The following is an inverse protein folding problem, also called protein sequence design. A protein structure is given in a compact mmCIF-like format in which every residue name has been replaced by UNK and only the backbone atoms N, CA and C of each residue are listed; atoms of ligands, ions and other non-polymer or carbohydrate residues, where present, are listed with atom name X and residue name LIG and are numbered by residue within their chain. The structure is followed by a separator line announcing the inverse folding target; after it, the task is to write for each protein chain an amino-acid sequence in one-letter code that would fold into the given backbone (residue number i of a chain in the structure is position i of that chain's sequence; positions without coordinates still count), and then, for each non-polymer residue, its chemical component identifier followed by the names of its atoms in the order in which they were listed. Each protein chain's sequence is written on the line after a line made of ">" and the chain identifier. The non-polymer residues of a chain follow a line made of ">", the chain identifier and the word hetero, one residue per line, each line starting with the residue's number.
data_IF_394151190669
#
_entry.id   IF_394151190669
#
_cell.length_a   1.000
_cell.length_b   1.000
_cell.length_c   1.000
_cell.angle_alpha   90.00
_cell.angle_beta   90.00
_cell.angle_gamma   90.00
#
_symmetry.space_group_name_H-M   'P 1'
#
loop_
_entity.id
_entity.type
_entity.pdbx_description
1 polymer ?
#
# COMPACT_ATOMS: atom_id res chain seq x y z
N UNK A 1 -11.65 -68.71 -26.06
CA UNK A 1 -10.07 -68.25 -24.93
C UNK A 1 -10.11 -67.29 -25.64
N UNK A 2 -10.36 -66.30 -26.10
CA UNK A 2 -10.08 -64.58 -26.48
C UNK A 2 -10.56 -63.53 -25.59
N UNK A 3 -11.89 -63.79 -24.58
CA UNK A 3 -12.49 -62.57 -23.38
C UNK A 3 -11.29 -62.43 -22.43
N UNK A 4 -10.46 -63.41 -22.08
CA UNK A 4 -10.06 -63.46 -20.86
C UNK A 4 -8.55 -62.63 -20.80
N UNK A 5 -8.00 -62.11 -22.06
CA UNK A 5 -6.99 -61.58 -22.23
C UNK A 5 -7.23 -60.38 -22.15
N UNK A 6 -8.59 -59.27 -22.83
CA UNK A 6 -8.56 -58.21 -22.43
C UNK A 6 -9.09 -57.67 -20.99
N UNK A 7 -9.33 -58.45 -20.10
CA UNK A 7 -9.88 -57.96 -18.73
C UNK A 7 -8.18 -58.05 -18.10
N UNK A 8 -7.29 -58.89 -18.05
CA UNK A 8 -6.21 -58.36 -17.44
C UNK A 8 -5.63 -56.85 -17.99
N UNK A 9 -5.36 -56.79 -19.27
CA UNK A 9 -4.71 -55.47 -19.70
C UNK A 9 -5.38 -54.24 -19.02
N UNK A 10 -7.00 -54.24 -18.99
CA UNK A 10 -7.76 -53.61 -18.84
C UNK A 10 -7.01 -52.94 -16.74
N UNK A 11 -6.99 -53.86 -16.15
CA UNK A 11 -6.79 -53.96 -14.95
C UNK A 11 -5.13 -53.63 -14.52
N UNK A 12 -4.41 -54.04 -15.07
CA UNK A 12 -2.83 -53.50 -15.50
C UNK A 12 -2.61 -52.00 -15.62
N UNK A 13 -3.66 -51.54 -16.57
CA UNK A 13 -3.32 -50.08 -17.08
C UNK A 13 -4.14 -49.26 -15.78
N UNK A 14 -5.22 -49.94 -15.04
CA UNK A 14 -5.84 -49.28 -13.81
C UNK A 14 -5.24 -49.19 -12.68
N UNK A 15 -4.08 -50.17 -12.35
CA UNK A 15 -3.25 -50.10 -11.31
C UNK A 15 -1.97 -49.02 -11.82
N UNK A 16 -1.50 -48.95 -12.89
CA UNK A 16 -0.44 -48.06 -12.77
C UNK A 16 -0.13 -46.83 -13.07
N UNK A 17 -1.44 -46.02 -13.34
CA UNK A 17 -2.18 -44.50 -13.46
C UNK A 17 -1.85 -43.95 -11.69
N UNK A 18 -2.16 -44.42 -10.65
CA UNK A 18 -1.73 -43.49 -9.34
C UNK A 18 -0.54 -43.75 -8.70
N UNK A 19 0.20 -44.86 -9.32
CA UNK A 19 2.04 -44.63 -8.90
C UNK A 19 2.77 -43.69 -10.18
N UNK A 20 2.22 -43.60 -11.39
CA UNK A 20 2.81 -42.51 -12.18
C UNK A 20 2.78 -41.26 -12.00
N UNK A 21 1.12 -41.04 -11.32
CA UNK A 21 0.85 -39.65 -10.94
C UNK A 21 1.74 -39.36 -9.39
N UNK A 22 1.94 -40.78 -8.26
CA UNK A 22 2.96 -40.48 -7.18
C UNK A 22 3.97 -40.35 -7.33
N UNK A 23 4.87 -40.50 -8.41
CA UNK A 23 6.08 -40.36 -8.48
C UNK A 23 6.64 -39.05 -9.72
N UNK A 24 5.39 -38.76 -10.32
CA UNK A 24 5.14 -37.46 -10.95
C UNK A 24 5.37 -36.03 -9.83
N UNK A 25 4.81 -36.58 -8.38
CA UNK A 25 4.31 -35.44 -7.85
C UNK A 25 5.79 -35.54 -6.66
N UNK A 26 6.20 -36.59 -6.63
CA UNK A 26 7.70 -36.64 -5.49
C UNK A 26 8.74 -35.62 -6.33
N UNK A 27 8.63 -35.99 -8.07
CA UNK A 27 9.25 -35.56 -8.47
C UNK A 27 9.53 -33.52 -9.06
N UNK A 28 8.06 -33.41 -8.59
CA UNK A 28 7.75 -32.17 -9.17
C UNK A 28 7.97 -31.27 -8.01
N UNK A 29 8.01 -31.73 -6.75
CA UNK A 29 8.22 -31.57 -5.02
C UNK A 29 9.38 -31.31 -4.81
N UNK A 30 10.13 -32.32 -5.59
CA UNK A 30 12.07 -32.15 -5.33
C UNK A 30 12.31 -30.74 -6.46
N UNK A 31 12.21 -30.84 -7.22
CA UNK A 31 12.37 -29.24 -8.52
C UNK A 31 11.76 -28.24 -7.77
N UNK A 32 9.97 -28.37 -6.98
CA UNK A 32 10.14 -27.25 -6.85
C UNK A 32 11.03 -26.91 -5.90
N UNK A 33 11.22 -27.57 -4.51
CA UNK A 33 12.34 -27.20 -3.46
C UNK A 33 13.28 -26.90 -3.97
N UNK A 34 14.71 -27.02 -5.04
CA UNK A 34 15.46 -26.58 -5.66
C UNK A 34 15.58 -25.45 -5.86
N UNK A 35 14.47 -25.13 -6.93
CA UNK A 35 13.61 -24.06 -7.72
C UNK A 35 14.30 -22.74 -5.89
N UNK A 36 12.93 -23.01 -5.29
CA UNK A 36 13.33 -22.45 -3.88
C UNK A 36 14.28 -21.75 -3.37
N UNK A 37 15.14 -23.00 -3.52
CA UNK A 37 16.75 -22.64 -3.01
C UNK A 37 17.31 -21.45 -4.26
N UNK A 38 17.61 -22.09 -4.77
CA UNK A 38 18.19 -20.96 -5.94
C UNK A 38 17.20 -19.88 -6.21
N UNK A 39 16.07 -19.26 -5.97
CA UNK A 39 15.80 -18.36 -5.62
C UNK A 39 16.08 -17.51 -4.72
N UNK A 40 16.32 -18.38 -3.46
CA UNK A 40 16.16 -17.68 -1.92
C UNK A 40 17.89 -17.24 -1.66
N UNK A 41 18.96 -17.70 -2.72
CA UNK A 41 20.27 -17.72 -3.06
C UNK A 41 20.75 -16.35 -3.74
N UNK A 42 19.73 -16.17 -5.27
CA UNK A 42 19.67 -15.01 -5.90
C UNK A 42 19.50 -13.96 -5.54
N UNK A 43 18.20 -14.17 -4.89
CA UNK A 43 17.48 -12.99 -3.41
C UNK A 43 18.84 -12.60 -2.56
N UNK A 44 19.41 -12.75 -1.68
CA UNK A 44 20.84 -12.56 -0.93
C UNK A 44 21.80 -11.92 -1.65
N UNK A 45 21.81 -12.71 -2.93
CA UNK A 45 22.84 -11.96 -3.68
C UNK A 45 22.35 -10.59 -4.68
N UNK A 46 21.02 -9.85 -4.52
CA UNK A 46 20.39 -9.26 -4.94
C UNK A 46 20.14 -9.26 -6.58
N UNK A 47 20.13 -10.82 -7.18
CA UNK A 47 20.36 -11.43 -8.58
C UNK A 47 18.56 -11.17 -8.35
N UNK A 48 17.91 -10.27 -8.72
CA UNK A 48 16.48 -9.95 -8.03
C UNK A 48 15.85 -10.34 -9.01
N UNK A 49 16.07 -10.56 -10.63
CA UNK A 49 15.29 -11.20 -11.47
C UNK A 49 15.26 -12.67 -12.19
N UNK A 50 16.71 -13.20 -11.45
CA UNK A 50 16.78 -14.31 -11.03
C UNK A 50 16.02 -15.02 -10.11
N UNK A 51 15.80 -14.46 -8.83
CA UNK A 51 15.21 -14.78 -7.53
C UNK A 51 13.67 -15.15 -8.17
N UNK A 52 12.86 -14.03 -8.67
CA UNK A 52 11.45 -14.16 -9.18
C UNK A 52 11.57 -15.35 -10.60
N UNK A 53 12.15 -15.12 -11.50
CA UNK A 53 12.05 -16.24 -12.04
C UNK A 53 12.27 -17.99 -11.77
N UNK A 54 12.88 -18.54 -10.80
CA UNK A 54 13.32 -19.19 -9.88
C UNK A 54 11.96 -19.55 -8.86
N UNK A 55 11.65 -18.54 -8.58
CA UNK A 55 10.16 -18.63 -7.24
C UNK A 55 9.21 -18.69 -8.30
N UNK A 56 8.75 -18.30 -9.25
CA UNK A 56 7.61 -18.16 -9.69
C UNK A 56 7.96 -19.81 -10.54
N UNK A 57 8.38 -20.23 -10.65
CA UNK A 57 8.97 -21.99 -11.42
C UNK A 57 8.71 -22.17 -10.02
N UNK A 58 9.17 -22.32 -9.09
CA UNK A 58 9.05 -23.05 -7.55
C UNK A 58 7.22 -23.03 -7.40
N UNK A 59 6.59 -21.43 -7.43
CA UNK A 59 5.12 -21.47 -7.11
C UNK A 59 4.48 -22.28 -8.12
N UNK A 60 4.67 -22.54 -9.44
CA UNK A 60 4.07 -23.13 -10.30
C UNK A 60 3.84 -24.38 -9.82
N UNK A 61 5.20 -25.05 -9.19
CA UNK A 61 4.99 -26.44 -9.06
C UNK A 61 4.74 -26.75 -7.54
N UNK A 62 4.41 -26.00 -6.84
CA UNK A 62 4.04 -25.71 -5.60
C UNK A 62 3.43 -24.44 -4.48
N UNK A 63 2.10 -24.28 -4.53
CA UNK A 63 2.13 -22.95 -3.86
C UNK A 63 2.55 -22.73 -2.71
N UNK A 64 3.17 -24.01 -1.62
CA UNK A 64 3.47 -23.22 -0.97
C UNK A 64 5.09 -22.05 -0.59
N UNK A 65 5.47 -21.84 -1.96
CA UNK A 65 6.26 -20.69 -2.42
C UNK A 65 6.03 -19.87 -2.70
N UNK A 66 4.47 -19.03 -2.34
CA UNK A 66 4.06 -18.37 -3.10
C UNK A 66 4.61 -16.87 -2.47
N UNK A 67 4.56 -17.42 -1.24
CA UNK A 67 5.16 -16.21 0.24
C UNK A 67 6.42 -16.02 -0.47
N UNK A 68 7.11 -16.72 -0.30
CA UNK A 68 8.70 -16.37 -0.80
C UNK A 68 8.66 -15.57 -1.94
N UNK A 69 8.17 -15.57 -2.89
CA UNK A 69 8.29 -15.21 -4.43
C UNK A 69 7.26 -13.50 -3.48
N UNK A 70 6.26 -13.56 -3.01
CA UNK A 70 5.84 -12.46 -2.56
C UNK A 70 7.51 -11.53 -1.48
N UNK A 71 7.83 -12.56 -0.69
CA UNK A 71 9.09 -11.51 -0.10
C UNK A 71 10.24 -11.10 -0.98
N UNK A 72 10.47 -11.49 -2.12
CA UNK A 72 11.31 -11.18 -3.02
C UNK A 72 10.82 -10.08 -3.68
N UNK A 73 9.69 -9.84 -4.44
CA UNK A 73 8.99 -8.86 -4.49
C UNK A 73 9.17 -7.31 -3.74
N UNK A 74 8.81 -7.69 -2.68
CA UNK A 74 8.90 -6.67 -1.38
C UNK A 74 10.07 -6.08 -0.91
N UNK A 75 11.63 -7.22 -1.02
CA UNK A 75 12.85 -6.83 -1.32
C UNK A 75 13.48 -6.21 -2.26
N UNK A 76 13.18 -6.26 -3.43
CA UNK A 76 13.37 -5.59 -4.71
C UNK A 76 12.90 -4.12 -4.50
N UNK A 77 11.38 -4.42 -4.37
CA UNK A 77 10.53 -3.25 -3.98
C UNK A 77 11.24 -2.02 -3.28
N UNK A 78 11.44 -2.87 -1.76
CA UNK A 78 12.26 -1.71 -1.12
C UNK A 78 13.74 -1.20 -1.34
N UNK A 79 14.31 -2.07 -1.86
CA UNK A 79 15.72 -1.81 -2.60
C UNK A 79 15.50 -0.37 -3.56
N UNK A 80 14.39 -0.68 -4.91
CA UNK A 80 14.20 0.51 -5.32
C UNK A 80 13.96 1.37 -4.36
N UNK A 81 12.91 1.51 -4.27
CA UNK A 81 12.74 2.59 -3.07
C UNK A 81 13.75 3.42 -2.36
N UNK A 82 14.73 2.83 -2.04
CA UNK A 82 15.83 3.48 -1.29
C UNK A 82 16.83 3.88 -2.23
N UNK A 83 17.10 3.52 -3.54
CA UNK A 83 17.33 3.80 -5.09
C UNK A 83 16.95 5.07 -5.40
N UNK A 84 15.06 5.23 -5.20
CA UNK A 84 14.35 6.79 -5.56
C UNK A 84 14.18 6.10 -6.50
N UNK A 85 13.92 4.64 -7.08
CA UNK A 85 13.20 4.28 -8.41
C UNK A 85 11.79 3.90 -7.97
N UNK A 86 10.57 4.91 -7.44
CA UNK A 86 9.54 5.18 -6.92
C UNK A 86 8.82 4.06 -7.59
N UNK A 87 8.68 4.35 -8.83
CA UNK A 87 7.83 3.62 -9.59
C UNK A 87 7.59 1.96 -9.76
N UNK A 88 9.52 1.57 -9.69
CA UNK A 88 9.16 0.54 -9.66
C UNK A 88 8.96 -0.52 -8.40
N UNK A 89 9.57 0.40 -7.11
CA UNK A 89 9.29 -0.16 -5.98
C UNK A 89 7.17 -0.14 -5.90
N UNK A 90 6.61 0.99 -6.06
CA UNK A 90 4.83 0.59 -6.47
C UNK A 90 4.64 -0.96 -6.82
N UNK A 91 5.37 -0.96 -8.44
CA UNK A 91 5.09 -1.70 -8.93
C UNK A 91 5.50 -3.06 -7.95
N UNK A 92 6.17 -3.28 -7.63
CA UNK A 92 6.72 -4.65 -7.37
C UNK A 92 6.27 -4.69 -5.88
N UNK A 93 5.78 -3.59 -5.04
CA UNK A 93 4.86 -4.11 -4.02
C UNK A 93 3.46 -4.45 -4.50
N UNK A 94 3.04 -3.61 -5.63
CA UNK A 94 1.57 -4.40 -6.43
C UNK A 94 1.39 -5.80 -6.55
N UNK A 95 2.54 -6.44 -7.13
CA UNK A 95 3.18 -7.83 -7.47
C UNK A 95 2.87 -8.68 -6.54
N UNK A 96 3.66 -8.13 -4.89
CA UNK A 96 4.00 -8.32 -3.90
C UNK A 96 2.47 -8.71 -2.52
N UNK A 97 1.56 -7.58 -3.23
CA UNK A 97 0.22 -7.72 -2.77
C UNK A 97 -0.67 -8.61 -3.71
N UNK A 98 -0.91 -8.54 -4.98
CA UNK A 98 -1.36 -9.76 -5.72
C UNK A 98 -1.04 -11.16 -4.87
N UNK A 99 0.27 -11.72 -4.26
CA UNK A 99 0.26 -12.90 -3.62
C UNK A 99 0.04 -12.89 -2.42
N UNK A 100 0.29 -11.92 -1.49
CA UNK A 100 0.04 -11.51 -0.11
C UNK A 100 -0.77 -10.72 0.05
N UNK A 101 -2.55 -10.66 -0.39
CA UNK A 101 -3.19 -9.31 0.18
C UNK A 101 -3.77 -9.15 1.36
N UNK A 102 -3.27 -10.04 2.31
CA UNK A 102 -3.05 -9.67 3.78
C UNK A 102 -2.01 -9.24 4.36
N UNK A 103 -0.78 -9.04 3.98
CA UNK A 103 -0.03 -8.19 4.65
C UNK A 103 0.03 -7.05 4.66
N UNK A 104 -0.69 -6.43 5.71
CA UNK A 104 -0.68 -4.94 6.00
C UNK A 104 0.66 -4.08 6.12
N UNK A 105 1.99 -4.79 5.86
CA UNK A 105 3.35 -4.54 6.15
C UNK A 105 3.62 -3.45 4.39
N UNK A 106 3.45 -4.65 3.65
CA UNK A 106 3.10 -3.83 1.91
C UNK A 106 2.53 -2.84 2.09
N UNK A 107 1.34 -3.22 2.19
CA UNK A 107 0.58 -1.36 2.01
C UNK A 107 0.89 -0.15 2.82
N UNK A 108 1.44 -0.37 4.16
CA UNK A 108 2.18 0.39 4.84
C UNK A 108 3.51 0.86 3.50
N UNK A 109 4.44 -0.05 3.06
CA UNK A 109 5.76 0.76 2.70
C UNK A 109 5.58 1.17 1.12
N UNK A 110 3.97 0.94 0.23
CA UNK A 110 3.93 1.42 -0.83
C UNK A 110 3.23 2.22 -0.25
N UNK A 111 2.24 2.88 0.48
CA UNK A 111 2.06 4.22 1.21
C UNK A 111 2.96 4.97 1.03
N UNK A 112 4.21 4.24 1.95
CA UNK A 112 5.64 5.58 2.27
C UNK A 112 5.98 5.92 1.00
N UNK A 113 5.98 5.07 -0.19
CA UNK A 113 6.60 5.11 -1.42
C UNK A 113 5.62 6.17 -2.41
N UNK A 114 4.58 6.17 -2.54
CA UNK A 114 3.37 6.83 -2.89
C UNK A 114 3.60 8.53 -2.22
N UNK A 115 3.46 8.35 -0.77
CA UNK A 115 3.95 10.27 -0.14
C UNK A 115 5.22 10.34 -0.96
N UNK A 116 6.11 10.15 -1.37
CA UNK A 116 7.54 10.24 -1.54
C UNK A 116 6.94 10.98 -3.29
N UNK A 117 5.90 10.00 -3.85
CA UNK A 117 5.65 10.92 -4.96
C UNK A 117 4.62 11.87 -4.84
N UNK A 118 4.04 12.26 -3.87
CA UNK A 118 3.17 12.99 -3.66
C UNK A 118 2.00 12.79 -4.07
N UNK A 119 1.18 11.59 -4.54
CA UNK A 119 0.25 10.53 -4.14
C UNK A 119 -0.34 10.76 -3.30
N UNK A 120 -1.23 11.37 -2.48
CA UNK A 120 -1.45 11.10 -1.29
C UNK A 120 -3.12 10.59 -1.37
N UNK A 121 -3.66 10.47 -2.54
CA UNK A 121 -5.01 9.88 -2.23
C UNK A 121 -4.50 7.98 -2.21
N UNK A 122 -3.51 7.63 -3.22
CA UNK A 122 -3.28 5.82 -3.12
C UNK A 122 -2.31 5.77 -1.64
N UNK A 123 -1.67 6.89 -0.99
CA UNK A 123 -1.14 6.36 0.49
C UNK A 123 -2.38 6.43 1.61
N UNK A 124 -4.01 7.68 1.12
CA UNK A 124 -4.69 7.23 1.82
C UNK A 124 -5.26 5.83 1.96
N UNK A 125 -5.16 5.27 0.17
CA UNK A 125 -6.02 3.92 0.56
C UNK A 125 -5.66 2.78 1.04
N UNK A 126 -3.84 3.30 0.81
CA UNK A 126 -3.31 1.92 1.41
C UNK A 126 -3.05 1.81 3.25
N UNK A 127 -3.01 2.82 3.68
CA UNK A 127 -3.04 3.13 4.69
C UNK A 127 -4.15 2.89 5.44
N UNK A 128 -5.09 2.54 4.66
CA UNK A 128 -6.68 2.33 4.96
C UNK A 128 -6.84 0.51 4.97
N UNK A 129 -6.45 0.38 4.16
CA UNK A 129 -6.08 -1.51 4.01
C UNK A 129 -5.27 -2.12 5.14
N UNK A 130 -4.42 -1.35 5.33
CA UNK A 130 -3.76 -1.60 6.19
C UNK A 130 -4.42 -1.41 7.65
N UNK A 131 -5.12 -0.75 7.95
CA UNK A 131 -5.85 -0.40 9.35
C UNK A 131 -6.96 -1.29 9.20
N UNK A 132 -7.25 -1.59 8.05
CA UNK A 132 -8.28 -2.67 8.29
C UNK A 132 -7.94 -4.29 8.87
N UNK A 133 -6.47 -4.47 8.33
CA UNK A 133 -5.83 -5.37 8.61
C UNK A 133 -5.47 -5.24 9.93
N UNK A 134 -4.85 -4.60 10.62
CA UNK A 134 -4.39 -4.19 11.67
C UNK A 134 -4.69 -2.86 12.67
N UNK A 135 -6.40 -2.72 13.49
CA UNK A 135 -6.74 -1.81 13.87
C UNK A 135 -5.79 -1.35 14.83
N UNK A 136 -4.66 -2.06 15.65
CA UNK A 136 -4.21 -1.46 16.66
C UNK A 136 -2.78 -0.81 16.74
N UNK A 137 -2.62 -0.54 15.10
CA UNK A 137 -0.80 -0.53 15.01
C UNK A 137 -1.14 0.84 14.70
N UNK A 138 -0.78 1.40 15.92
CA UNK A 138 -0.55 3.24 15.96
C UNK A 138 -0.02 4.05 14.32
N UNK A 139 1.17 3.48 14.17
CA UNK A 139 1.69 3.93 12.61
C UNK A 139 0.73 4.15 11.75
N UNK A 140 -0.32 3.17 11.13
CA UNK A 140 -1.05 3.37 10.44
C UNK A 140 -1.68 4.63 10.83
N UNK A 141 -2.74 4.94 11.30
CA UNK A 141 -2.93 5.98 12.07
C UNK A 141 -2.18 6.84 11.65
N UNK A 142 -1.19 7.52 12.88
CA UNK A 142 -0.61 8.62 12.40
C UNK A 142 -0.06 8.83 11.23
N UNK A 143 0.08 8.06 10.32
CA UNK A 143 0.53 8.82 8.70
C UNK A 143 -0.85 8.62 8.10
N UNK A 144 -1.92 8.58 8.25
CA UNK A 144 -2.96 8.54 8.22
C UNK A 144 -3.63 10.21 7.84
N UNK A 145 -3.64 10.56 9.46
CA UNK A 145 -3.73 11.70 10.00
C UNK A 145 -3.15 12.82 9.35
N UNK A 146 -1.46 12.34 9.32
CA UNK A 146 -0.77 13.49 8.79
C UNK A 146 -1.20 13.45 6.99
N UNK A 147 -1.44 12.96 6.26
CA UNK A 147 -2.10 12.89 5.08
C UNK A 147 -2.91 13.61 4.59
N UNK A 148 -4.09 13.42 6.10
CA UNK A 148 -5.06 14.44 5.91
C UNK A 148 -5.13 15.38 6.25
N UNK A 149 -3.91 15.82 7.30
CA UNK A 149 -3.92 17.09 7.85
C UNK A 149 -3.07 17.90 6.57
N UNK A 150 -1.95 17.33 5.61
CA UNK A 150 -1.64 18.16 4.66
C UNK A 150 -2.52 18.53 3.50
N UNK A 151 -3.61 17.32 3.44
CA UNK A 151 -5.29 17.70 2.52
C UNK A 151 -6.02 18.57 3.17
N UNK A 152 -5.61 19.11 4.22
CA UNK A 152 -6.68 20.24 4.23
C UNK A 152 -7.65 19.35 5.46
N UNK A 153 -7.79 18.28 5.08
CA UNK A 153 -9.31 17.52 5.93
C UNK A 153 -8.95 17.68 7.26
N UNK A 154 -9.22 18.61 7.75
CA UNK A 154 -9.39 18.62 9.82
C UNK A 154 -10.12 17.86 10.39
N UNK A 155 -10.76 17.50 9.70
CA UNK A 155 -11.98 15.90 9.82
C UNK A 155 -11.43 14.77 10.71
N UNK A 156 -11.20 14.42 9.43
CA UNK A 156 -10.39 12.80 9.64
C UNK A 156 -9.18 13.02 10.32
N UNK A 157 -8.05 13.96 9.83
CA UNK A 157 -6.90 14.02 10.92
C UNK A 157 -7.08 14.44 12.08
N UNK A 158 -8.23 14.57 13.15
CA UNK A 158 -8.36 14.45 14.06
C UNK A 158 -9.02 13.08 14.44
N UNK A 159 -9.73 12.92 14.29
CA UNK A 159 -10.14 11.31 14.76
C UNK A 159 -9.17 10.09 14.23
N UNK A 160 -8.37 10.33 13.05
CA UNK A 160 -7.59 9.85 13.59
C UNK A 160 -6.22 10.01 14.39
N UNK A 161 -5.99 11.46 14.53
CA UNK A 161 -5.21 11.48 15.60
C UNK A 161 -5.50 11.30 16.96
N UNK A 162 -7.21 11.39 17.43
CA UNK A 162 -7.43 10.82 18.45
C UNK A 162 -7.53 9.65 19.09
N UNK A 163 -7.33 8.40 17.66
CA UNK A 163 -7.11 7.18 17.90
C UNK A 163 -6.17 6.81 17.77
N UNK A 164 -4.77 7.81 17.64
CA UNK A 164 -3.11 7.40 17.61
C UNK A 164 -3.14 7.52 19.61
N UNK A 165 -3.83 8.95 19.89
CA UNK A 165 -3.81 9.20 21.43
C UNK A 165 -4.44 7.97 22.07
N UNK A 166 -5.52 7.45 21.83
CA UNK A 166 -6.58 6.45 22.98
C UNK A 166 -5.50 5.44 22.76
N UNK A 167 -4.43 4.33 21.57
CA UNK A 167 -3.61 3.68 21.63
C UNK A 167 -2.37 3.78 22.51
N UNK A 168 -1.83 5.11 22.19
CA UNK A 168 -0.13 5.40 22.63
C UNK A 168 -0.70 6.78 23.35
N UNK A 169 -0.93 7.15 24.86
CA UNK A 169 -1.66 8.43 25.50
C UNK A 169 -0.54 9.28 25.60
N UNK A 170 0.94 8.47 25.16
CA UNK A 170 2.35 9.79 25.33
C UNK A 170 2.51 9.88 23.96
N UNK A 171 2.74 9.68 22.86
CA UNK A 171 2.62 10.08 21.90
C UNK A 171 2.37 11.63 21.21
N UNK A 172 3.56 11.85 21.48
CA UNK A 172 4.09 13.64 21.51
C UNK A 172 3.75 14.42 19.96
N UNK A 173 3.84 13.45 18.88
CA UNK A 173 3.47 13.96 17.78
C UNK A 173 1.79 13.86 17.67
N UNK A 174 1.45 13.24 17.92
CA UNK A 174 -0.01 13.41 18.30
C UNK A 174 -0.72 14.13 19.07
N UNK A 175 -0.27 14.58 19.80
CA UNK A 175 -0.59 15.52 21.34
C UNK A 175 -0.13 16.90 20.21
N UNK A 176 1.01 17.01 20.01
CA UNK A 176 1.26 17.86 18.91
C UNK A 176 0.44 18.69 18.09
N UNK A 177 0.17 17.40 17.33
CA UNK A 177 -1.26 18.18 15.67
C UNK A 177 -2.24 17.91 16.27
N UNK A 178 -2.73 17.46 17.82
CA UNK A 178 -3.89 17.55 17.76
C UNK A 178 -4.27 19.28 18.18
N UNK A 179 -3.35 19.61 19.13
CA UNK A 179 -3.40 21.25 19.45
C UNK A 179 -3.11 21.79 18.26
N UNK A 180 -2.61 21.47 17.13
CA UNK A 180 -2.64 22.43 15.90
C UNK A 180 -3.87 22.25 15.28
N UNK A 181 -4.26 21.36 15.31
CA UNK A 181 -5.92 21.18 14.39
C UNK A 181 -6.74 21.74 15.15
N UNK A 182 -6.61 21.95 16.22
CA UNK A 182 -7.74 22.36 16.91
C UNK A 182 -7.49 23.91 16.84
N UNK A 183 -6.62 24.82 16.92
CA UNK A 183 -5.99 25.64 16.39
C UNK A 183 -6.68 26.44 14.62
N UNK A 184 -6.73 24.89 14.16
CA UNK A 184 -7.08 25.43 12.68
C UNK A 184 -8.90 25.58 12.42
N UNK A 185 -9.17 24.36 13.12
CA UNK A 185 -10.33 24.37 13.71
C UNK A 185 -11.49 25.33 13.95
N UNK A 186 -10.47 26.39 14.75
CA UNK A 186 -11.35 27.19 15.74
C UNK A 186 -11.22 29.02 14.62
N UNK A 187 -9.89 28.37 13.74
CA UNK A 187 -9.86 29.74 13.03
C UNK A 187 -10.93 29.79 11.74
N UNK A 188 -11.01 28.51 11.46
CA UNK A 188 -12.49 28.41 10.13
C UNK A 188 -13.86 28.73 11.11
N UNK A 189 -13.99 28.44 12.10
CA UNK A 189 -15.29 28.95 12.93
C UNK A 189 -15.44 30.20 13.09
N UNK A 190 -14.45 31.01 13.28
CA UNK A 190 -14.50 32.48 13.45
C UNK A 190 -14.89 32.92 12.10
N UNK A 191 -16.01 33.79 12.34
CA UNK A 191 -16.49 34.77 10.97
C UNK A 191 -15.35 35.71 10.53
N UNK A 192 -14.80 36.00 9.12
CA UNK A 192 -14.29 36.92 8.66
C UNK A 192 -15.09 38.46 9.31
N UNK A 193 -14.09 38.94 9.86
CA UNK A 193 -14.62 40.37 9.96
C UNK A 193 -14.54 41.19 8.75
N UNK A 194 -15.86 42.16 8.98
CA UNK A 194 -16.62 42.47 8.28
C UNK A 194 -15.75 43.57 7.42
N UNK A 195 -15.93 43.78 5.65
CA UNK A 195 -15.06 43.88 5.00
C UNK A 195 -15.17 45.82 5.35
N UNK A 196 -14.33 46.70 5.37
CA UNK A 196 -14.11 47.58 5.86
C UNK A 196 -15.24 48.44 4.83
N UNK A 197 -16.50 49.11 5.68
CA UNK A 197 -17.44 50.20 4.90
C UNK A 197 -16.65 50.64 3.72
N UNK A 198 -17.08 50.86 2.38
CA UNK A 198 -16.61 51.50 1.58
C UNK A 198 -16.77 53.08 1.81
N UNK A 199 -16.20 53.64 1.96
CA UNK A 199 -16.26 54.86 2.18
C UNK A 199 -16.37 55.36 1.01
N UNK A 200 -17.89 56.12 0.74
CA UNK A 200 -18.74 56.77 0.11
C UNK A 200 -17.52 58.28 0.11
N UNK A 201 -16.49 58.34 -0.61
CA UNK A 201 -16.16 59.54 -1.17
C UNK A 201 -16.99 60.42 -1.83
N UNK A 202 -17.96 60.97 -1.16
CA UNK A 202 -18.95 62.14 -2.10
C UNK A 202 -18.12 62.94 -2.66
N UNK A 203 -18.16 63.32 -3.41
CA UNK A 203 -17.74 64.06 -4.83
C UNK A 203 -17.96 65.60 -4.26
N UNK A 204 -17.41 66.67 -4.12
CA UNK A 204 -17.72 68.25 -3.90
C UNK A 204 -18.20 68.30 -5.47
N UNK A 205 -19.73 68.91 -5.58
CA UNK A 205 -20.29 69.48 -6.28
C UNK A 205 -19.37 70.55 -6.60
N UNK A 206 -18.94 70.92 -8.31
CA UNK A 206 -18.60 72.37 -9.09
C UNK A 206 -19.76 73.14 -8.69
N UNK A 207 -19.27 74.12 -8.26
CA UNK A 207 -20.29 75.81 -8.27
C UNK A 207 -20.03 76.00 -9.72
N UNK A 208 -21.58 76.15 -10.32
CA UNK A 208 -21.14 77.21 -11.51
C UNK A 208 -21.23 78.16 -11.40
N UNK A 209 -20.44 79.08 -11.44
CA UNK A 209 -20.50 80.55 -11.68
C UNK A 209 -20.97 81.30 -12.57
N UNK A 210 -22.30 82.17 -12.63
CA UNK A 210 -22.39 82.66 -13.68
C UNK A 210 -21.88 84.26 -14.59
N UNK A 211 -21.45 83.59 -15.35
CA UNK A 211 -20.86 85.20 -16.26
C UNK A 211 -22.21 85.82 -16.89
N UNK A 212 -22.13 87.18 -16.74
CA UNK A 212 -22.87 88.08 -17.66
C UNK A 212 -21.58 89.36 -17.85
N UNK A 213 -22.47 90.07 -18.46
CA UNK A 213 -22.60 90.31 -20.41
C UNK A 213 -21.32 90.98 -21.00
#
# INVERSE_FOLDING_TARGET
>A
MKKTFVFIFVAALALCAPQLSEAQATKDAKEANKLARDGAEASKNQEWDKAIDSLRKATALDHKYATNLAAVYQQRAYAAATNQQFQDAISDYGEALKISPEDARIYEQRAAVEMKLNDMDKALADYSEAIKLKPDEVRYYAHRSYIYEVKGDIKNSMADTDKVLKLDPKNQEAISRKKRLETLQSLRATPAPPAPAASTKTSPAAAHSPHKP
#
